data_IF_266239252316
#
_entry.id   IF_266239252316
#
_cell.length_a   1.000
_cell.length_b   1.000
_cell.length_c   1.000
_cell.angle_alpha   90.00
_cell.angle_beta   90.00
_cell.angle_gamma   90.00
#
_symmetry.space_group_name_H-M   'P 1'
#
loop_
_entity.id
_entity.type
_entity.pdbx_description
1 polymer ?
#
# COMPACT_ATOMS: atom_id res chain seq x y z
N UNK A 1 -10.49 18.94 -22.85
CA UNK A 1 -10.43 18.59 -22.20
C UNK A 1 -10.58 16.73 -22.21
N UNK A 2 -9.93 15.51 -22.36
CA UNK A 2 -9.99 14.57 -22.30
C UNK A 2 -10.35 13.91 -20.75
N UNK A 3 -11.75 13.57 -20.10
CA UNK A 3 -12.14 12.82 -19.06
C UNK A 3 -10.84 11.63 -18.90
N UNK A 4 -10.00 11.67 -18.15
CA UNK A 4 -8.87 10.53 -17.81
C UNK A 4 -9.70 9.56 -17.32
N UNK A 5 -10.58 8.45 -17.18
CA UNK A 5 -10.86 7.68 -16.43
C UNK A 5 -9.66 6.93 -15.73
N UNK A 6 -9.57 7.23 -14.16
CA UNK A 6 -8.40 5.74 -13.93
C UNK A 6 -9.10 5.18 -13.06
N UNK A 7 -8.60 3.65 -12.25
CA UNK A 7 -8.66 3.13 -11.65
C UNK A 7 -8.26 2.96 -9.82
N UNK A 8 -8.81 3.52 -9.15
CA UNK A 8 -8.08 3.48 -7.79
C UNK A 8 -8.56 2.06 -7.65
N UNK A 9 -7.49 1.55 -6.39
CA UNK A 9 -7.43 0.13 -5.93
C UNK A 9 -7.28 0.74 -4.32
N UNK A 10 -7.64 -0.46 -4.05
CA UNK A 10 -7.13 -0.23 -1.95
C UNK A 10 -5.50 -1.39 -1.78
N UNK A 11 -4.70 -1.34 -1.18
CA UNK A 11 -3.55 -2.58 -1.13
C UNK A 11 -3.32 -2.18 0.14
N UNK A 12 -3.02 -3.11 1.01
CA UNK A 12 -2.84 -3.56 2.36
C UNK A 12 -0.83 -4.52 2.32
N UNK A 13 -0.65 -3.21 2.96
CA UNK A 13 1.09 -4.10 2.98
C UNK A 13 1.81 -3.86 4.67
N UNK A 14 2.15 -4.86 5.02
CA UNK A 14 2.96 -5.19 5.90
C UNK A 14 4.10 -4.89 6.35
N UNK A 15 4.80 -4.88 7.49
CA UNK A 15 6.21 -4.43 7.28
C UNK A 15 6.44 -4.77 8.95
N UNK A 16 7.23 -5.57 9.61
CA UNK A 16 8.09 -5.95 11.05
C UNK A 16 8.93 -4.53 11.25
N UNK A 17 9.20 -3.86 10.40
CA UNK A 17 10.13 -2.84 9.87
C UNK A 17 9.78 -1.38 9.82
N UNK A 18 9.14 -0.52 9.34
CA UNK A 18 8.58 0.48 9.25
C UNK A 18 7.19 0.65 8.30
N UNK A 19 6.65 1.76 8.26
CA UNK A 19 5.33 2.00 7.45
C UNK A 19 5.80 1.93 6.22
N UNK A 20 7.17 3.15 5.76
CA UNK A 20 7.70 3.10 4.66
C UNK A 20 8.16 1.73 4.20
N UNK A 21 8.19 0.96 4.61
CA UNK A 21 8.95 -0.06 4.25
C UNK A 21 7.53 -1.37 3.75
N UNK A 22 7.08 -1.29 4.60
CA UNK A 22 5.52 -1.41 4.26
C UNK A 22 4.52 -1.17 3.17
N UNK A 23 5.03 -0.33 2.45
CA UNK A 23 4.13 0.62 1.59
C UNK A 23 4.82 0.19 0.51
N UNK A 24 6.98 0.31 0.47
CA UNK A 24 7.30 0.19 -0.97
C UNK A 24 6.73 -1.41 -1.40
N UNK A 25 6.67 -1.99 -0.32
CA UNK A 25 6.44 -3.83 -0.53
C UNK A 25 5.34 -3.72 -1.23
N UNK A 26 4.12 -2.91 -0.51
CA UNK A 26 3.13 -3.46 -0.85
C UNK A 26 2.87 -2.84 -2.72
N UNK A 27 3.13 -1.78 -3.16
CA UNK A 27 3.24 -1.02 -4.17
C UNK A 27 4.04 -2.14 -5.28
N UNK A 28 5.40 -2.63 -4.76
CA UNK A 28 6.31 -3.22 -5.77
C UNK A 28 5.84 -4.74 -5.89
N UNK A 29 4.79 -5.38 -4.83
CA UNK A 29 3.76 -6.27 -4.92
C UNK A 29 3.01 -6.78 -6.05
N UNK A 30 2.17 -5.22 -5.75
CA UNK A 30 1.07 -5.17 -6.60
C UNK A 30 1.76 -4.55 -8.22
N UNK A 31 2.89 -4.14 -8.60
CA UNK A 31 3.43 -3.98 -9.44
C UNK A 31 3.63 -5.37 -10.15
N UNK A 32 3.71 -6.12 -9.52
CA UNK A 32 4.17 -7.33 -10.49
C UNK A 32 2.72 -7.85 -11.56
N UNK A 33 2.13 -7.81 -10.94
CA UNK A 33 0.52 -8.21 -11.90
C UNK A 33 -0.56 -6.57 -12.46
N UNK A 34 -0.01 -5.56 -11.62
CA UNK A 34 -0.68 -4.43 -12.33
C UNK A 34 0.13 -3.64 -13.23
N UNK A 35 -0.88 -2.68 -14.19
CA UNK A 35 -0.08 -1.98 -15.29
C UNK A 35 -0.61 -1.02 -14.70
N UNK A 36 0.21 0.03 -15.30
CA UNK A 36 0.21 1.57 -15.66
C UNK A 36 -0.09 2.32 -14.19
N UNK A 37 0.56 1.93 -13.07
CA UNK A 37 0.24 2.23 -11.54
C UNK A 37 1.18 3.26 -11.60
N UNK A 38 1.02 4.58 -11.34
CA UNK A 38 1.45 5.63 -11.82
C UNK A 38 1.66 6.59 -10.23
N UNK A 39 0.74 6.41 -9.32
CA UNK A 39 0.48 7.16 -7.69
C UNK A 39 0.30 6.28 -6.86
N UNK A 40 0.64 5.97 -5.89
CA UNK A 40 0.78 5.42 -4.63
C UNK A 40 0.40 6.47 -3.47
N UNK A 41 -0.56 6.41 -2.68
CA UNK A 41 -1.01 7.37 -1.25
C UNK A 41 -1.22 5.99 -0.51
N UNK A 42 -0.66 6.63 0.90
CA UNK A 42 -0.60 6.45 2.31
C UNK A 42 -2.19 6.82 2.64
N UNK A 43 -3.41 5.76 2.54
CA UNK A 43 -4.32 6.48 2.85
C UNK A 43 -4.73 6.60 4.41
N UNK A 44 -4.43 5.35 4.99
CA UNK A 44 -4.25 4.77 6.36
C UNK A 44 -3.18 4.35 7.11
N UNK A 45 -2.79 3.89 8.41
CA UNK A 45 -2.02 3.19 9.08
C UNK A 45 -2.22 3.09 10.43
N UNK A 46 -2.26 1.34 10.15
CA UNK A 46 -3.09 0.66 11.65
C UNK A 46 -1.10 0.02 11.90
N UNK A 47 -1.41 -0.77 12.99
CA UNK A 47 -0.53 -1.25 13.96
C UNK A 47 -0.97 -2.70 14.14
N UNK A 48 -0.39 -3.95 14.34
CA UNK A 48 -0.64 -5.53 14.67
C UNK A 48 -0.49 -5.50 15.96
N UNK A 49 -1.29 -5.73 16.88
CA UNK A 49 -1.18 -5.79 18.52
C UNK A 49 -1.67 -7.46 18.49
N UNK A 50 -0.65 -7.83 19.44
CA UNK A 50 -0.52 -9.36 19.98
C UNK A 50 -0.45 -9.50 21.34
N UNK A 51 -1.34 -9.82 22.13
CA UNK A 51 -0.95 -9.47 23.72
C UNK A 51 -0.90 -7.96 24.38
N UNK A 52 -1.12 -7.36 23.50
CA UNK A 52 -1.24 -5.90 24.12
C UNK A 52 0.29 -5.17 23.54
N UNK A 53 0.98 -5.86 22.96
CA UNK A 53 2.04 -5.58 22.27
C UNK A 53 2.07 -4.97 20.89
N UNK A 54 2.41 -4.45 20.22
CA UNK A 54 2.70 -4.03 18.88
C UNK A 54 3.42 -4.99 17.99
N UNK A 55 3.78 -5.87 17.05
CA UNK A 55 4.13 -6.89 16.60
C UNK A 55 4.44 -6.37 14.91
#
# INVERSE_FOLDING_TARGET
MMSSIYKVIEIIGGSEKSWEDAAKKAVETAAKSLKEMRIAEVKELDMRVEEGKVV
#
